data_IF_623006965868
#
_entry.id   IF_623006965868
#
_cell.length_a   1.000
_cell.length_b   1.000
_cell.length_c   1.000
_cell.angle_alpha   90.00
_cell.angle_beta   90.00
_cell.angle_gamma   90.00
#
_symmetry.space_group_name_H-M   'P 1'
#
loop_
_entity.id
_entity.type
_entity.pdbx_description
1 polymer ?
#
# COMPACT_ATOMS: atom_id res chain seq x y z
N UNK A 1 -1.67 -20.20 7.75
CA UNK A 1 -1.52 -19.93 9.04
C UNK A 1 -0.42 -18.83 9.75
N UNK A 2 -0.67 -17.99 10.87
CA UNK A 2 0.04 -17.07 11.48
C UNK A 2 1.59 -17.64 11.85
N UNK A 3 2.36 -16.82 11.47
CA UNK A 3 3.84 -16.94 11.71
C UNK A 3 4.13 -17.14 12.96
N UNK A 4 3.96 -17.13 14.22
CA UNK A 4 3.80 -16.88 15.29
C UNK A 4 3.06 -16.39 16.13
N UNK A 5 3.50 -15.95 17.49
CA UNK A 5 2.47 -15.31 18.42
C UNK A 5 2.17 -13.69 17.68
N UNK A 6 1.10 -13.26 17.79
CA UNK A 6 0.29 -11.49 17.70
C UNK A 6 1.62 -10.51 18.01
N UNK A 7 2.15 -10.04 17.33
CA UNK A 7 3.06 -8.75 17.57
C UNK A 7 2.14 -7.61 18.16
N UNK A 8 3.04 -6.55 18.46
CA UNK A 8 2.10 -5.51 19.19
C UNK A 8 1.32 -5.15 18.18
N UNK A 9 0.58 -4.34 18.73
CA UNK A 9 -0.63 -3.94 17.87
C UNK A 9 -1.43 -4.11 17.14
N UNK A 10 -1.25 -5.80 17.31
CA UNK A 10 -2.36 -6.86 16.35
C UNK A 10 -1.62 -6.75 14.71
N UNK A 11 -0.16 -6.11 14.41
CA UNK A 11 0.03 -7.01 13.32
C UNK A 11 0.92 -8.43 13.33
N UNK A 12 0.18 -9.03 12.25
CA UNK A 12 0.19 -10.33 12.31
C UNK A 12 0.96 -10.90 11.04
N UNK A 13 1.86 -11.71 11.12
CA UNK A 13 2.53 -12.43 9.43
C UNK A 13 1.87 -13.58 9.72
N UNK A 14 1.20 -13.76 8.35
CA UNK A 14 1.02 -15.13 7.80
C UNK A 14 1.78 -15.87 6.60
N UNK A 15 2.06 -16.65 6.55
CA UNK A 15 2.48 -17.53 5.22
C UNK A 15 1.33 -17.56 4.51
N UNK A 16 1.25 -17.04 3.18
CA UNK A 16 0.23 -18.08 2.35
C UNK A 16 0.62 -19.58 1.71
N UNK A 17 -0.07 -20.23 1.35
CA UNK A 17 0.25 -21.79 1.41
C UNK A 17 0.99 -21.90 -0.35
N UNK A 18 1.94 -22.74 -0.36
CA UNK A 18 2.60 -22.67 -1.06
C UNK A 18 1.36 -22.94 -2.54
N UNK A 19 2.43 -22.31 -3.41
CA UNK A 19 1.35 -22.51 -5.22
C UNK A 19 2.20 -22.18 -6.05
N UNK A 20 1.58 -21.56 -7.14
CA UNK A 20 2.53 -21.00 -8.23
C UNK A 20 3.34 -19.76 -8.00
N UNK A 21 4.14 -20.04 -7.78
CA UNK A 21 4.98 -18.59 -7.68
C UNK A 21 4.63 -17.21 -8.39
N UNK A 22 3.81 -16.27 -7.86
CA UNK A 22 3.11 -15.48 -8.72
C UNK A 22 3.76 -14.08 -9.10
N UNK A 23 5.17 -14.34 -9.25
CA UNK A 23 6.34 -13.06 -9.22
C UNK A 23 5.73 -12.82 -10.44
N UNK A 24 6.07 -13.68 -11.28
CA UNK A 24 5.72 -13.82 -13.19
C UNK A 24 5.09 -12.92 -13.44
N UNK A 25 3.35 -13.22 -12.83
CA UNK A 25 2.11 -13.46 -13.35
C UNK A 25 1.73 -12.13 -12.80
N UNK A 26 2.36 -11.87 -11.31
CA UNK A 26 2.33 -10.44 -10.78
C UNK A 26 3.10 -9.18 -11.55
N UNK A 27 4.12 -9.37 -11.91
CA UNK A 27 4.86 -8.40 -12.76
C UNK A 27 4.54 -7.87 -13.90
N UNK A 28 4.15 -9.04 -14.71
CA UNK A 28 3.18 -8.96 -15.87
C UNK A 28 2.17 -8.22 -16.17
N UNK A 29 1.11 -8.40 -15.19
CA UNK A 29 0.11 -7.92 -14.83
C UNK A 29 0.10 -6.53 -14.52
N UNK A 30 0.92 -5.83 -14.44
CA UNK A 30 1.22 -4.19 -14.26
C UNK A 30 2.18 -3.36 -15.39
N UNK A 31 1.29 -2.51 -15.13
CA UNK A 31 2.19 -1.23 -16.13
C UNK A 31 2.67 -0.44 -15.02
N UNK A 32 3.79 -0.35 -14.99
CA UNK A 32 4.77 0.49 -13.74
C UNK A 32 5.55 1.72 -14.12
N UNK A 33 5.43 2.37 -13.45
CA UNK A 33 5.60 4.21 -13.67
C UNK A 33 6.76 3.43 -12.75
N UNK A 34 7.87 4.41 -13.37
CA UNK A 34 9.52 4.66 -12.66
C UNK A 34 9.20 5.95 -11.80
N UNK A 35 9.90 5.22 -10.34
CA UNK A 35 9.85 6.19 -9.16
C UNK A 35 11.21 6.48 -9.00
N UNK A 36 12.34 5.82 -9.38
CA UNK A 36 13.62 6.34 -8.87
C UNK A 36 13.99 5.49 -7.98
N UNK A 37 15.57 5.71 -8.34
CA UNK A 37 16.54 4.44 -7.52
C UNK A 37 16.42 2.53 -7.88
N UNK A 38 15.81 2.34 -8.52
CA UNK A 38 14.84 1.35 -8.82
C UNK A 38 13.89 0.77 -7.93
N UNK A 39 13.27 1.64 -7.57
CA UNK A 39 11.12 1.38 -7.26
C UNK A 39 10.84 1.74 -8.31
N UNK A 40 10.03 0.64 -9.11
CA UNK A 40 9.04 0.95 -9.84
C UNK A 40 7.34 0.51 -8.95
N UNK A 41 6.52 0.84 -9.35
CA UNK A 41 5.31 1.27 -8.88
C UNK A 41 3.78 0.93 -9.85
N UNK A 42 2.86 0.70 -9.22
CA UNK A 42 1.25 1.40 -9.78
C UNK A 42 0.62 1.31 -8.69
N UNK A 43 -0.80 2.07 -9.10
CA UNK A 43 -2.33 1.98 -8.18
C UNK A 43 -3.07 1.41 -9.20
N UNK A 44 -3.70 0.11 -8.13
CA UNK A 44 -4.67 -0.78 -8.90
C UNK A 44 -5.65 -1.00 -7.91
N UNK A 45 -7.24 -0.51 -8.81
CA UNK A 45 -8.36 -0.59 -7.94
C UNK A 45 -9.37 -1.81 -8.51
N UNK A 46 -10.31 -2.12 -7.52
CA UNK A 46 -11.28 -2.69 -7.75
C UNK A 46 -12.81 -1.52 -8.03
N UNK A 47 -12.71 -1.63 -9.08
CA UNK A 47 -13.92 -0.68 -9.54
C UNK A 47 -15.38 -1.70 -9.15
N UNK A 48 -16.32 -0.87 -8.58
CA UNK A 48 -17.19 -1.33 -8.08
C UNK A 48 -18.59 -1.87 -9.19
N UNK A 49 -19.55 -2.70 -9.05
CA UNK A 49 -21.00 -2.21 -9.82
C UNK A 49 -21.37 -0.94 -10.00
N UNK A 50 -21.92 0.06 -9.76
CA UNK A 50 -22.07 0.98 -10.37
C UNK A 50 -20.47 2.27 -10.52
N UNK A 51 -19.51 1.52 -10.96
CA UNK A 51 -18.56 2.51 -11.40
C UNK A 51 -18.11 3.51 -10.45
N UNK A 52 -18.23 3.12 -9.25
CA UNK A 52 -17.25 4.03 -8.40
C UNK A 52 -15.90 3.31 -8.28
N UNK A 53 -14.63 3.89 -8.23
CA UNK A 53 -13.63 4.16 -8.44
C UNK A 53 -13.05 4.21 -7.00
N UNK A 54 -12.86 3.16 -6.13
CA UNK A 54 -11.67 3.05 -4.84
C UNK A 54 -10.56 4.69 -5.51
N UNK A 55 -10.65 5.37 -4.13
CA UNK A 55 -9.43 6.56 -4.50
C UNK A 55 -8.37 6.50 -3.48
N UNK A 56 -7.11 6.62 -3.79
CA UNK A 56 -6.11 5.72 -3.49
C UNK A 56 -4.73 7.11 -2.92
N UNK A 57 -5.24 8.24 -2.45
CA UNK A 57 -4.27 9.58 -2.08
C UNK A 57 -3.16 9.03 -1.36
N UNK A 58 -2.31 9.57 -2.32
CA UNK A 58 -0.89 9.00 -1.49
C UNK A 58 0.18 10.17 -1.47
N UNK A 59 0.91 10.21 -1.06
CA UNK A 59 2.56 11.14 -1.27
C UNK A 59 3.17 11.04 -2.61
N UNK A 60 3.42 9.87 -3.05
CA UNK A 60 3.76 9.67 -4.06
C UNK A 60 2.97 10.02 -5.76
N UNK A 61 3.50 10.51 -6.54
CA UNK A 61 3.22 11.49 -7.34
C UNK A 61 3.04 10.56 -8.78
N UNK A 62 2.35 10.06 -8.75
CA UNK A 62 1.76 8.66 -9.65
C UNK A 62 1.20 9.24 -11.03
N UNK A 63 1.76 9.67 -12.22
CA UNK A 63 1.01 10.08 -13.27
C UNK A 63 0.47 9.10 -14.15
N UNK A 64 0.35 7.72 -14.13
CA UNK A 64 -0.34 6.96 -15.15
C UNK A 64 -1.79 6.54 -14.32
N UNK A 65 -2.98 6.39 -14.68
CA UNK A 65 -4.16 5.96 -14.23
C UNK A 65 -3.92 4.70 -13.60
N UNK A 66 -4.74 4.60 -12.56
CA UNK A 66 -4.99 3.08 -11.99
C UNK A 66 -5.31 2.40 -12.75
N UNK A 67 -5.16 1.22 -12.71
CA UNK A 67 -5.37 -0.14 -13.20
C UNK A 67 -5.92 -0.82 -12.33
N UNK A 68 -7.25 -1.36 -13.42
CA UNK A 68 -7.66 -2.21 -12.65
C UNK A 68 -7.97 -3.66 -12.26
N UNK A 69 -8.08 -4.37 -10.90
CA UNK A 69 -7.51 -5.54 -10.53
C UNK A 69 -7.85 -6.49 -11.48
N UNK A 70 -6.74 -7.24 -12.12
CA UNK A 70 -6.91 -8.52 -12.99
C UNK A 70 -7.06 -9.91 -12.28
N UNK A 71 -7.40 -10.79 -12.65
CA UNK A 71 -7.69 -12.13 -12.15
C UNK A 71 -6.43 -12.09 -11.12
N UNK A 72 -5.37 -12.32 -11.54
CA UNK A 72 -3.83 -12.38 -10.71
C UNK A 72 -4.44 -11.82 -8.93
N UNK A 73 -4.86 -10.63 -9.10
CA UNK A 73 -4.88 -9.70 -8.26
C UNK A 73 -6.07 -9.48 -7.58
N UNK A 74 -7.23 -10.27 -8.01
CA UNK A 74 -8.62 -10.81 -6.99
C UNK A 74 -7.94 -12.38 -6.33
N UNK A 75 -7.20 -12.74 -7.50
CA UNK A 75 -6.97 -14.23 -6.30
C UNK A 75 -6.01 -13.83 -5.05
N UNK A 76 -5.12 -13.12 -5.13
CA UNK A 76 -4.08 -13.07 -4.00
C UNK A 76 -4.94 -12.43 -3.10
N UNK A 77 -5.77 -11.13 -3.60
CA UNK A 77 -6.71 -10.63 -2.59
C UNK A 77 -7.95 -11.47 -1.56
N UNK A 78 -8.38 -11.86 -2.23
CA UNK A 78 -9.16 -13.48 -1.76
C UNK A 78 -7.98 -14.57 -0.78
N UNK A 79 -7.26 -14.89 -1.14
CA UNK A 79 -6.45 -15.62 -0.41
C UNK A 79 -5.55 -15.11 0.73
N UNK A 80 -5.50 -13.76 0.78
CA UNK A 80 -4.91 -13.02 2.18
C UNK A 80 -6.28 -12.76 2.96
N UNK A 81 -7.66 -12.48 2.34
CA UNK A 81 -8.70 -12.24 3.31
C UNK A 81 -9.14 -13.55 3.99
N UNK A 82 -8.73 -15.01 3.24
CA UNK A 82 -9.23 -16.07 3.74
C UNK A 82 -8.49 -16.75 4.95
N UNK A 83 -7.05 -17.05 4.38
CA UNK A 83 -6.05 -16.78 5.21
C UNK A 83 -5.51 -15.93 6.79
N UNK A 84 -6.09 -14.78 6.78
CA UNK A 84 -6.18 -14.11 7.93
C UNK A 84 -7.41 -13.41 8.53
N UNK A 85 -8.56 -14.50 7.97
CA UNK A 85 -10.17 -14.33 8.21
C UNK A 85 -10.44 -12.70 8.11
N UNK A 86 -10.19 -12.31 7.62
CA UNK A 86 -10.57 -10.86 7.90
C UNK A 86 -12.16 -10.63 7.37
N UNK A 87 -12.85 -9.77 7.84
CA UNK A 87 -14.32 -9.58 8.15
C UNK A 87 -14.67 -8.64 6.45
N UNK A 88 -13.44 -8.04 5.72
CA UNK A 88 -14.02 -7.21 4.48
C UNK A 88 -13.05 -7.61 3.81
N UNK A 89 -13.11 -7.50 2.31
CA UNK A 89 -12.17 -7.75 1.28
C UNK A 89 -11.14 -6.30 1.32
N UNK A 90 -10.49 -6.18 0.04
CA UNK A 90 -9.70 -5.31 -0.19
C UNK A 90 -10.19 -4.46 -1.84
N UNK A 91 -10.04 -3.22 -2.30
CA UNK A 91 -10.76 -2.67 -3.09
C UNK A 91 -9.60 -1.75 -3.59
N UNK A 92 -8.54 -1.77 -3.30
CA UNK A 92 -7.13 -0.97 -3.81
C UNK A 92 -5.97 -1.42 -3.48
N UNK A 93 -5.14 -1.60 -3.93
CA UNK A 93 -3.55 -1.78 -3.89
C UNK A 93 -2.62 -1.27 -4.70
N UNK A 94 -1.43 -0.91 -3.85
CA UNK A 94 -0.17 -0.28 -4.29
C UNK A 94 0.40 -1.51 -4.32
N UNK A 95 0.87 -1.39 -5.74
CA UNK A 95 1.99 -2.38 -6.28
C UNK A 95 3.27 -1.90 -6.44
N UNK A 96 4.33 -2.28 -5.66
CA UNK A 96 5.99 -1.75 -6.04
C UNK A 96 6.62 -3.02 -5.89
N UNK A 97 7.69 -3.05 -7.15
CA UNK A 97 8.30 -3.62 -7.46
C UNK A 97 10.28 -2.76 -7.37
N UNK A 98 11.18 -3.51 -6.46
CA UNK A 98 12.02 -2.64 -5.57
C UNK A 98 13.49 -3.57 -6.47
N UNK A 99 14.31 -3.09 -7.03
CA UNK A 99 15.60 -4.25 -6.89
C UNK A 99 16.05 -3.06 -5.84
N UNK A 100 17.94 -4.23 -5.66
CA UNK A 100 18.69 -4.00 -4.32
C UNK A 100 19.23 -2.36 -4.19
N UNK A 101 19.23 -1.27 -5.48
CA UNK A 101 19.62 -0.30 -5.15
C UNK A 101 18.52 0.48 -4.17
N UNK A 102 17.50 -0.06 -4.52
CA UNK A 102 16.29 0.22 -3.21
C UNK A 102 16.55 0.27 -2.03
N UNK A 103 17.47 0.49 -0.88
CA UNK A 103 17.66 -0.30 0.61
C UNK A 103 16.50 0.28 1.35
N UNK A 104 15.89 1.34 1.67
CA UNK A 104 15.36 1.73 2.79
C UNK A 104 13.96 2.82 2.29
N UNK A 105 13.05 2.37 2.41
CA UNK A 105 12.14 3.51 2.53
C UNK A 105 11.91 4.23 4.06
N UNK A 106 11.49 6.11 3.58
CA UNK A 106 11.00 6.22 4.76
C UNK A 106 10.00 5.70 5.82
N UNK A 107 10.33 6.46 7.56
CA UNK A 107 9.13 5.92 8.45
C UNK A 107 7.66 6.34 7.80
N UNK A 108 6.66 5.81 7.62
CA UNK A 108 5.28 6.48 7.49
C UNK A 108 4.10 5.45 7.49
N UNK A 109 3.06 6.34 8.65
CA UNK A 109 2.09 5.54 7.86
C UNK A 109 1.60 5.70 6.51
N UNK A 110 0.73 4.62 6.55
CA UNK A 110 -0.24 4.64 5.19
C UNK A 110 -1.63 5.64 5.48
N UNK A 111 -1.37 6.27 4.47
CA UNK A 111 -2.32 7.62 4.37
C UNK A 111 -3.90 7.32 5.09
N UNK A 112 -4.26 7.59 5.81
CA UNK A 112 -5.64 7.31 6.67
C UNK A 112 -6.94 8.17 5.63
N UNK A 113 -7.02 8.88 5.16
CA UNK A 113 -7.67 10.10 4.85
C UNK A 113 -8.70 9.33 3.75
N UNK A 114 -8.34 8.71 3.14
CA UNK A 114 -9.83 7.40 2.27
C UNK A 114 -9.55 6.37 2.63
N UNK A 115 -8.91 5.57 3.84
CA UNK A 115 -8.90 4.51 4.79
C UNK A 115 -10.00 4.18 5.41
N UNK A 116 -11.34 2.86 5.01
CA UNK A 116 -12.70 2.71 5.68
C UNK A 116 -11.48 2.48 7.06
N UNK A 117 -12.71 2.80 8.11
CA UNK A 117 -12.54 2.92 9.61
C UNK A 117 -12.74 1.38 9.82
N UNK A 118 -12.25 0.42 10.38
CA UNK A 118 -12.27 -0.75 11.22
C UNK A 118 -11.71 -1.88 9.69
N UNK A 119 -10.70 -1.51 9.07
CA UNK A 119 -10.56 -2.39 7.77
C UNK A 119 -8.73 -2.66 8.03
N UNK A 120 -8.38 -3.33 7.34
CA UNK A 120 -6.76 -4.12 7.71
C UNK A 120 -6.56 -3.53 6.27
N UNK A 121 -4.49 -3.25 6.14
CA UNK A 121 -3.91 -3.61 5.37
C UNK A 121 -2.86 -4.39 5.41
N UNK A 122 -2.82 -5.41 4.11
CA UNK A 122 -2.14 -6.43 4.07
C UNK A 122 -0.80 -5.59 3.15
N UNK A 123 0.30 -6.06 3.67
CA UNK A 123 1.38 -6.44 2.98
C UNK A 123 1.74 -7.34 2.41
N UNK A 124 1.73 -7.96 0.88
CA UNK A 124 2.23 -9.15 0.86
C UNK A 124 3.84 -9.07 -0.21
N UNK A 125 3.89 -9.81 0.08
CA UNK A 125 5.94 -9.97 -0.60
C UNK A 125 6.08 -11.60 -1.11
N UNK A 126 6.64 -11.29 -2.32
CA UNK A 126 7.36 -12.25 -3.09
C UNK A 126 8.69 -11.45 -3.85
N UNK A 127 9.69 -12.56 -4.29
CA UNK A 127 10.56 -12.21 -5.02
C UNK A 127 11.42 -13.18 -6.25
N UNK A 128 12.06 -12.54 -7.44
CA UNK A 128 12.09 -13.26 -8.46
C UNK A 128 12.83 -14.56 -8.27
N UNK A 129 14.22 -14.64 -7.25
CA UNK A 129 13.97 -15.83 -7.36
C UNK A 129 14.29 -16.43 -6.15
N UNK A 130 12.82 -17.00 -5.74
CA UNK A 130 12.72 -17.32 -4.03
C UNK A 130 14.21 -18.17 -3.09
N UNK A 131 14.27 -17.63 -2.09
CA UNK A 131 15.03 -18.38 -1.02
C UNK A 131 16.54 -17.97 -1.27
N UNK A 132 16.68 -17.21 -2.20
CA UNK A 132 18.30 -16.55 -2.95
C UNK A 132 18.56 -14.84 -2.13
N UNK A 133 19.65 -14.63 -1.58
CA UNK A 133 19.87 -13.31 -1.42
C UNK A 133 18.98 -12.62 0.02
N UNK A 134 19.38 -11.70 0.13
CA UNK A 134 18.65 -11.01 1.38
C UNK A 134 17.27 -10.30 1.29
N UNK A 135 16.82 -10.72 2.84
CA UNK A 135 15.17 -10.55 2.50
C UNK A 135 15.14 -8.85 2.85
N UNK A 136 13.85 -8.35 2.64
CA UNK A 136 13.94 -7.17 3.05
C UNK A 136 13.11 -7.10 4.73
N UNK A 137 12.54 -6.58 5.21
CA UNK A 137 11.82 -6.64 6.67
C UNK A 137 10.98 -5.65 6.59
N UNK A 138 9.77 -4.67 7.23
CA UNK A 138 9.04 -4.31 7.52
C UNK A 138 9.50 -4.05 9.05
N UNK A 139 9.64 -2.78 8.75
CA UNK A 139 9.97 -2.25 10.63
C UNK A 139 8.89 -1.59 11.21
N UNK A 140 8.60 -1.80 11.90
CA UNK A 140 7.33 -0.93 12.64
C UNK A 140 7.92 -0.43 13.68
N UNK A 141 7.82 0.76 14.10
CA UNK A 141 7.81 1.74 15.56
C UNK A 141 6.69 2.49 15.58
N UNK A 142 6.24 2.79 17.23
CA UNK A 142 5.45 3.43 17.41
C UNK A 142 5.44 5.01 17.23
N UNK A 143 4.39 5.26 17.15
CA UNK A 143 4.29 6.96 17.39
C UNK A 143 4.22 7.66 19.16
N UNK A 144 5.07 8.59 18.97
CA UNK A 144 5.25 9.20 20.10
C UNK A 144 7.13 9.08 20.64
N UNK A 145 7.07 9.91 21.78
CA UNK A 145 8.63 9.81 22.15
C UNK A 145 9.06 7.93 23.08
N UNK A 146 10.33 7.78 22.62
CA UNK A 146 10.96 6.21 23.57
C UNK A 146 9.54 5.12 22.70
N UNK A 147 9.04 5.30 21.56
CA UNK A 147 8.06 4.63 20.60
C UNK A 147 9.02 3.29 20.55
N UNK A 148 8.26 1.95 20.77
CA UNK A 148 8.89 0.90 20.64
C UNK A 148 9.65 0.33 19.06
N UNK A 149 10.41 -0.27 18.43
CA UNK A 149 10.57 -0.98 17.36
C UNK A 149 10.53 -2.46 17.20
N UNK A 150 9.91 -2.72 16.37
CA UNK A 150 9.75 -4.52 15.76
C UNK A 150 10.47 -4.48 14.66
N UNK A 151 10.47 -5.58 14.38
CA UNK A 151 10.63 -5.88 12.92
C UNK A 151 9.93 -7.54 12.25
N UNK A 152 9.64 -7.43 11.46
CA UNK A 152 8.64 -8.36 10.53
C UNK A 152 9.59 -9.13 9.33
N UNK A 153 10.23 -10.05 8.74
CA UNK A 153 10.66 -10.53 7.67
C UNK A 153 9.51 -10.82 6.37
N UNK A 154 9.94 -9.97 5.62
CA UNK A 154 9.13 -9.72 3.99
C UNK A 154 9.51 -11.49 3.67
N UNK A 155 9.24 -12.30 3.71
CA UNK A 155 9.32 -13.49 3.33
C UNK A 155 8.83 -13.98 1.88
N UNK A 156 9.29 -14.68 0.80
CA UNK A 156 8.50 -14.99 -0.12
C UNK A 156 7.00 -15.70 0.08
N UNK A 157 6.15 -15.73 -0.82
CA UNK A 157 4.84 -15.54 0.04
C UNK A 157 4.49 -15.37 1.22
N UNK A 158 4.51 -14.24 2.10
CA UNK A 158 4.74 -13.93 3.23
C UNK A 158 3.54 -12.45 3.55
N UNK A 159 2.77 -12.07 4.31
CA UNK A 159 2.25 -11.45 4.47
C UNK A 159 1.92 -10.50 5.77
N UNK A 160 2.02 -9.21 6.00
CA UNK A 160 1.55 -8.76 7.31
C UNK A 160 0.81 -7.88 7.03
N UNK A 161 -0.23 -8.52 7.61
CA UNK A 161 -1.60 -7.81 8.25
C UNK A 161 -1.74 -6.60 9.42
N UNK A 162 -2.25 -5.78 9.57
CA UNK A 162 -2.61 -4.65 10.51
C UNK A 162 -3.34 -3.85 10.05
N UNK A 163 -4.38 -3.49 11.38
CA UNK A 163 -5.64 -2.92 11.25
C UNK A 163 -5.31 -1.55 10.86
N UNK A 164 -5.88 -0.44 10.64
CA UNK A 164 -6.41 0.73 10.39
C UNK A 164 -6.13 1.19 11.65
N UNK A 165 -6.24 0.89 12.96
CA UNK A 165 -6.10 1.60 14.24
C UNK A 165 -5.21 0.96 14.77
N UNK A 166 -3.95 0.13 14.00
CA UNK A 166 -2.45 -0.25 14.14
C UNK A 166 -1.92 0.88 13.34
N UNK A 167 -1.74 1.17 11.69
CA UNK A 167 -1.54 2.33 11.76
C UNK A 167 -1.61 3.07 11.51
N UNK A 168 -2.86 4.00 12.68
CA UNK A 168 -2.42 5.02 13.76
C UNK A 168 -2.01 4.95 13.84
N UNK A 169 -0.97 4.09 14.76
CA UNK A 169 -0.14 4.11 16.22
C UNK A 169 1.37 4.04 15.75
N UNK A 170 1.44 3.06 14.63
CA UNK A 170 2.77 2.78 13.86
C UNK A 170 2.49 3.27 12.73
N UNK A 171 4.52 3.93 12.84
CA UNK A 171 4.75 3.60 11.29
C UNK A 171 5.79 2.52 11.08
N UNK A 172 5.73 3.06 9.76
CA UNK A 172 6.46 1.53 8.95
C UNK A 172 7.80 1.89 7.97
N UNK A 173 8.50 1.49 7.62
CA UNK A 173 9.39 1.23 6.96
C UNK A 173 10.03 0.04 6.19
N UNK A 174 10.11 -0.26 4.96
CA UNK A 174 10.37 -1.16 4.04
C UNK A 174 12.47 -1.01 4.35
N UNK A 175 13.22 -1.89 4.65
CA UNK A 175 14.51 -1.96 4.52
C UNK A 175 15.22 -3.62 4.03
N UNK A 176 16.28 -3.72 3.26
CA UNK A 176 16.65 -4.22 2.74
C UNK A 176 17.91 -5.27 3.88
N UNK A 177 17.90 -6.04 4.09
CA UNK A 177 18.50 -7.05 5.29
C UNK A 177 20.13 -7.14 4.91
N UNK A 178 20.87 -6.11 3.89
CA UNK A 178 21.91 -7.22 3.21
C UNK A 178 23.53 -6.78 3.66
N UNK A 179 23.99 -7.47 4.53
CA UNK A 179 25.66 -6.83 4.96
C UNK A 179 26.04 -7.12 4.04
N UNK A 180 26.79 -7.16 2.93
CA UNK A 180 26.95 -7.66 1.70
C UNK A 180 26.72 -7.33 0.19
N UNK A 181 27.34 -7.39 -0.81
CA UNK A 181 27.10 -7.13 -2.39
C UNK A 181 26.54 -9.03 -2.56
N UNK A 182 24.90 -9.17 -2.68
CA UNK A 182 24.41 -10.22 -3.20
C UNK A 182 24.25 -10.33 -4.63
N UNK A 183 23.99 -11.43 -5.44
CA UNK A 183 23.54 -11.10 -6.68
C UNK A 183 22.22 -10.21 -6.49
N UNK A 184 21.69 -9.85 -7.35
CA UNK A 184 20.33 -8.60 -7.20
C UNK A 184 19.11 -9.62 -7.47
N UNK A 185 17.93 -9.34 -7.09
CA UNK A 185 17.05 -10.21 -6.07
C UNK A 185 15.91 -9.35 -6.23
N UNK A 186 15.33 -9.12 -7.56
CA UNK A 186 14.00 -8.09 -7.11
C UNK A 186 12.97 -8.57 -6.17
N UNK A 187 12.50 -7.75 -5.73
CA UNK A 187 11.56 -7.81 -4.22
C UNK A 187 9.84 -6.96 -4.93
N UNK A 188 8.71 -8.14 -4.94
CA UNK A 188 7.51 -7.06 -5.30
C UNK A 188 6.80 -7.43 -4.05
N UNK A 189 6.20 -6.27 -3.53
CA UNK A 189 5.26 -5.96 -2.74
C UNK A 189 3.60 -5.69 -3.41
N UNK A 190 2.48 -5.96 -2.37
CA UNK A 190 1.58 -5.93 -2.78
C UNK A 190 0.76 -5.02 -1.43
N UNK A 191 -0.08 -3.83 -1.41
CA UNK A 191 -0.12 -3.46 0.20
C UNK A 191 -1.75 -2.93 -0.59
N UNK A 192 -2.56 -4.29 -0.02
CA UNK A 192 -3.66 -4.21 -0.40
C UNK A 192 -4.41 -3.08 0.99
N UNK A 193 -5.48 -2.29 0.51
CA UNK A 193 -6.37 -1.45 1.34
C UNK A 193 -7.76 -1.66 0.90
N UNK A 194 -8.64 -1.08 1.73
CA UNK A 194 -9.91 -0.76 1.81
C UNK A 194 -10.28 0.63 1.74
N UNK A 195 -10.54 1.59 0.21
CA UNK A 195 -10.58 2.61 0.54
C UNK A 195 -12.20 3.17 0.66
N UNK A 196 -12.36 3.82 1.79
CA UNK A 196 -13.85 4.39 1.47
C UNK A 196 -14.63 5.14 0.88
N UNK A 197 -13.52 5.85 0.11
CA UNK A 197 -13.92 7.06 -0.42
C UNK A 197 -13.86 6.10 -2.18
N UNK A 198 -15.23 6.20 -2.75
CA UNK A 198 -15.24 6.26 -4.36
C UNK A 198 -15.67 7.04 -5.34
N UNK A 199 -14.56 7.57 -5.75
CA UNK A 199 -14.74 8.49 -6.95
C UNK A 199 -15.97 8.15 -8.43
N UNK A 200 -16.41 9.17 -8.79
CA UNK A 200 -17.38 8.90 -10.37
C UNK A 200 -16.45 9.40 -11.39
N UNK A 201 -16.38 9.39 -12.32
CA UNK A 201 -15.89 9.67 -13.22
C UNK A 201 -17.05 10.46 -14.73
N UNK A 202 -17.25 11.22 -14.33
CA UNK A 202 -18.46 12.08 -15.31
C UNK A 202 -17.53 13.32 -16.13
N UNK A 203 -18.01 13.44 -17.58
CA UNK A 203 -17.52 14.25 -18.28
C UNK A 203 -15.82 14.08 -18.25
N UNK A 204 -15.22 12.84 -17.77
CA UNK A 204 -13.48 13.37 -17.83
C UNK A 204 -13.00 13.81 -16.31
N UNK A 205 -14.29 13.87 -15.36
CA UNK A 205 -13.88 14.46 -14.69
C UNK A 205 -14.14 13.39 -12.91
N UNK A 206 -13.35 13.20 -11.79
CA UNK A 206 -13.63 12.80 -10.87
C UNK A 206 -14.36 13.82 -9.54
N UNK A 207 -15.33 12.80 -9.73
CA UNK A 207 -16.34 13.54 -8.50
C UNK A 207 -16.18 12.36 -7.01
N UNK A 208 -15.56 13.13 -5.70
CA UNK A 208 -16.17 12.74 -4.78
C UNK A 208 -17.42 12.46 -4.52
N UNK A 209 -18.07 10.95 -3.66
CA UNK A 209 -19.11 11.17 -2.79
C UNK A 209 -20.04 12.04 -2.72
N UNK A 210 -19.88 13.17 -2.04
CA UNK A 210 -20.57 14.68 -2.16
C UNK A 210 -20.70 15.13 -3.17
N UNK A 211 -20.32 15.05 -4.46
CA UNK A 211 -20.28 15.45 -5.91
C UNK A 211 -19.64 16.60 -6.40
N UNK A 212 -18.73 16.81 -4.79
CA UNK A 212 -17.11 17.96 -5.17
C UNK A 212 -16.61 17.42 -6.34
N UNK A 213 -16.07 18.33 -7.50
CA UNK A 213 -15.14 17.42 -8.17
C UNK A 213 -13.95 17.68 -7.46
N UNK A 214 -12.95 16.51 -7.39
CA UNK A 214 -11.90 16.36 -7.57
C UNK A 214 -10.48 16.80 -7.85
N UNK A 215 -9.75 17.69 -7.42
CA UNK A 215 -8.75 18.29 -8.62
C UNK A 215 -7.57 18.09 -8.33
N UNK A 216 -6.02 18.39 -9.24
CA UNK A 216 -5.35 18.86 -8.71
C UNK A 216 -4.77 19.76 -7.95
N UNK A 217 -4.08 19.82 -6.94
CA UNK A 217 -3.48 20.54 -5.71
C UNK A 217 -2.85 21.75 -6.39
N UNK A 218 -2.97 23.10 -6.42
CA UNK A 218 -2.39 23.93 -6.34
C UNK A 218 -0.79 23.98 -5.28
N UNK A 219 -0.36 25.26 -5.54
CA UNK A 219 1.12 25.12 -4.51
C UNK A 219 0.51 24.72 -3.16
N UNK A 220 -0.29 25.80 -2.79
CA UNK A 220 -0.61 26.35 -1.49
C UNK A 220 -1.34 24.83 -1.08
N UNK A 221 -2.25 24.33 -1.02
CA UNK A 221 -3.00 23.32 -1.55
C UNK A 221 -1.83 22.23 -1.14
N UNK A 222 -1.01 21.79 -2.37
CA UNK A 222 0.08 20.60 -2.15
C UNK A 222 1.08 20.69 -0.63
N UNK A 223 1.02 22.12 -0.49
CA UNK A 223 2.44 22.68 0.79
C UNK A 223 1.61 22.17 2.23
N UNK A 224 0.33 22.29 2.03
CA UNK A 224 -1.09 22.02 3.23
C UNK A 224 -1.06 20.64 2.94
N UNK A 225 -1.03 19.96 2.37
CA UNK A 225 -1.16 18.33 1.67
C UNK A 225 0.14 17.60 2.73
N UNK A 226 1.36 17.87 2.18
CA UNK A 226 2.24 17.42 3.10
C UNK A 226 2.76 18.14 4.87
N UNK A 227 1.83 19.13 4.77
CA UNK A 227 1.82 19.34 6.40
C UNK A 227 0.80 18.54 6.80
N UNK A 228 -0.01 18.04 6.45
CA UNK A 228 -1.42 16.85 7.03
C UNK A 228 -0.33 15.73 7.27
N UNK A 229 0.29 15.41 5.65
CA UNK A 229 0.66 13.96 5.56
C UNK A 229 1.76 14.22 7.23
N UNK A 230 2.78 15.30 7.24
CA UNK A 230 3.11 15.06 8.80
C UNK A 230 2.53 15.05 9.71
N UNK A 231 1.97 15.66 10.25
CA UNK A 231 1.22 15.45 11.14
C UNK A 231 0.40 14.12 11.46
N UNK A 232 -0.20 13.85 10.61
CA UNK A 232 -0.50 12.28 10.80
C UNK A 232 0.62 11.34 11.10
N UNK A 233 1.73 11.30 10.58
CA UNK A 233 3.05 10.48 10.60
C UNK A 233 3.61 10.95 12.24
N UNK A 234 3.14 11.54 12.85
CA UNK A 234 3.20 11.79 14.54
C UNK A 234 2.57 11.91 15.11
N UNK A 235 1.04 12.13 14.93
CA UNK A 235 0.09 11.88 16.21
C UNK A 235 -0.65 10.59 15.84
N UNK A 236 -1.02 10.29 16.84
CA UNK A 236 -1.89 8.75 16.82
C UNK A 236 -3.33 9.49 16.69
N UNK A 237 -4.17 10.33 16.91
CA UNK A 237 -5.34 10.60 16.83
C UNK A 237 -5.66 11.83 15.67
N UNK A 238 -4.88 12.03 14.89
CA UNK A 238 -4.93 12.61 13.83
C UNK A 238 -6.09 12.21 13.30
N UNK A 239 -6.96 13.02 12.56
CA UNK A 239 -7.85 13.49 11.41
C UNK A 239 -7.53 14.53 10.23
N UNK A 240 -7.95 13.80 9.28
CA UNK A 240 -8.11 14.89 8.11
C UNK A 240 -9.08 15.62 8.18
N UNK A 241 -8.89 17.14 7.76
CA UNK A 241 -10.64 18.02 7.06
C UNK A 241 -11.13 17.20 5.89
N UNK A 242 -11.98 17.52 5.45
CA UNK A 242 -12.05 16.93 4.17
C UNK A 242 -11.62 17.70 3.16
N UNK A 243 -11.15 17.08 2.13
CA UNK A 243 -9.76 17.69 1.21
C UNK A 243 -10.68 17.35 -0.45
N UNK A 244 -11.08 17.90 -1.30
CA UNK A 244 -11.10 18.11 -2.42
C UNK A 244 -10.01 18.02 -3.70
N UNK A 245 -9.42 17.50 -3.25
CA UNK A 245 -8.01 17.87 -3.95
C UNK A 245 -6.75 16.68 -3.73
N UNK A 246 -6.04 16.38 -4.77
CA UNK A 246 -5.34 15.38 -4.59
C UNK A 246 -3.60 16.02 -5.29
N UNK A 247 -2.48 15.24 -4.94
CA UNK A 247 -1.34 15.78 -5.50
C UNK A 247 -0.89 14.43 -6.59
N UNK A 248 -1.85 13.96 -6.33
CA UNK A 248 -1.29 12.39 -7.51
C UNK A 248 -2.35 12.84 -8.63
N UNK A 249 -2.01 13.21 -9.96
CA UNK A 249 -2.28 12.56 -11.19
C UNK A 249 -2.98 11.76 -11.83
N UNK A 250 -2.58 10.61 -11.05
CA UNK A 250 -3.51 9.04 -11.17
C UNK A 250 -4.77 9.04 -10.83
N UNK A 251 -4.77 9.91 -9.42
CA UNK A 251 -6.21 10.08 -8.98
C UNK A 251 -7.34 10.65 -9.80
N UNK A 252 -6.69 11.22 -11.04
CA UNK A 252 -7.98 12.92 -11.50
C UNK A 252 -8.18 11.73 -12.73
N UNK A 253 -7.65 10.38 -13.26
CA UNK A 253 -7.72 9.60 -14.61
C UNK A 253 -8.51 8.38 -14.16
N UNK A 254 -9.48 7.82 -15.05
CA UNK A 254 -10.20 7.10 -15.30
C UNK A 254 -9.73 5.57 -15.08
N UNK A 255 -9.85 4.63 -14.65
CA UNK A 255 -9.05 3.57 -14.28
C UNK A 255 -9.33 2.84 -15.65
N UNK A 256 -7.87 2.03 -15.90
CA UNK A 256 -7.58 1.38 -17.48
C UNK A 256 -6.92 -0.60 -16.88
#
# INVERSE_FOLDING_TARGET
MPLGSRLPDGVVPYALPAGEDPFAELSASVRWEELGKGRRGGVLTRVDEAGGVPLVRTTTRYGSPAQRFGAVHERLARRIQECAGLPAGFNNALVERYTDAYRKMGAHSDQALDLAGGSFIAVYSCYRNPGTGPLRKLVFEEKGDGGQEFEVPLAHDGVVVFSVGANRRLRHRIVLDAAAPAAENEWLGVTFRTSKTLVRFRDGHAYLPEGARLVAADDEQAREFYRLRRRENQETDFRYPPLAYTVSGSDLLPPV
#
